data_IF_366292398092
#
_entry.id   IF_366292398092
#
_cell.length_a   1.000
_cell.length_b   1.000
_cell.length_c   1.000
_cell.angle_alpha   90.00
_cell.angle_beta   90.00
_cell.angle_gamma   90.00
#
_symmetry.space_group_name_H-M   'P 1'
#
loop_
_entity.id
_entity.type
_entity.pdbx_description
1 polymer ?
#
# COMPACT_ATOMS: atom_id res chain seq x y z
N UNK A 1 -84.22 -65.27 -24.24
CA UNK A 1 -85.31 -65.76 -22.75
C UNK A 1 -83.90 -64.78 -21.19
N UNK A 2 -84.97 -64.40 -20.74
CA UNK A 2 -84.73 -64.21 -19.39
C UNK A 2 -83.82 -63.38 -19.40
N UNK A 3 -84.13 -61.98 -18.53
CA UNK A 3 -84.29 -61.21 -17.43
C UNK A 3 -83.34 -60.83 -16.49
N UNK A 4 -82.61 -60.14 -16.27
CA UNK A 4 -82.77 -59.50 -15.01
C UNK A 4 -82.73 -58.38 -15.08
N UNK A 5 -83.56 -56.56 -14.36
CA UNK A 5 -83.48 -55.95 -14.25
C UNK A 5 -82.72 -55.86 -12.46
N UNK A 6 -81.64 -55.29 -12.83
CA UNK A 6 -81.07 -54.99 -11.51
C UNK A 6 -80.70 -53.03 -11.31
N UNK A 7 -82.31 -52.81 -10.51
CA UNK A 7 -82.39 -51.12 -9.82
C UNK A 7 -80.75 -50.90 -9.38
N UNK A 8 -80.00 -50.32 -10.00
CA UNK A 8 -79.18 -49.46 -8.89
C UNK A 8 -79.24 -48.20 -8.54
N UNK A 9 -79.17 -48.46 -7.01
CA UNK A 9 -79.61 -47.02 -6.38
C UNK A 9 -78.68 -46.37 -6.42
N UNK A 10 -79.14 -45.22 -6.89
CA UNK A 10 -77.75 -43.72 -7.03
C UNK A 10 -78.08 -43.51 -5.61
N UNK A 11 -76.31 -43.94 -5.15
CA UNK A 11 -75.93 -43.04 -4.15
C UNK A 11 -75.04 -41.62 -4.79
N UNK A 12 -75.65 -41.07 -4.53
CA UNK A 12 -74.85 -39.52 -4.86
C UNK A 12 -73.95 -39.56 -3.70
N UNK A 13 -73.20 -39.79 -3.66
CA UNK A 13 -72.04 -39.71 -2.60
C UNK A 13 -71.59 -37.90 -3.39
N UNK A 14 -72.22 -37.12 -2.89
CA UNK A 14 -71.22 -35.59 -2.52
C UNK A 14 -69.69 -36.29 -1.94
N UNK A 15 -69.03 -36.27 -2.96
CA UNK A 15 -67.21 -36.51 -2.47
C UNK A 15 -67.09 -34.68 -2.75
N UNK A 16 -67.05 -34.38 -1.69
CA UNK A 16 -66.41 -33.44 -1.13
C UNK A 16 -65.15 -33.14 -1.66
N UNK A 17 -64.49 -32.80 -2.74
CA UNK A 17 -63.41 -33.35 -3.01
C UNK A 17 -62.92 -31.79 -2.06
N UNK A 18 -62.01 -31.91 -0.90
CA UNK A 18 -61.32 -31.36 -0.28
C UNK A 18 -60.27 -31.04 -1.46
N UNK A 19 -60.29 -29.76 -2.07
CA UNK A 19 -59.06 -29.51 -2.84
C UNK A 19 -57.94 -29.26 -1.79
N UNK A 20 -56.74 -29.80 -1.46
CA UNK A 20 -56.13 -29.15 -0.97
C UNK A 20 -55.52 -28.05 -1.51
N UNK A 21 -55.94 -27.27 -0.17
CA UNK A 21 -55.20 -25.61 -0.20
C UNK A 21 -54.02 -25.90 -0.40
N UNK A 22 -53.37 -25.82 -1.46
CA UNK A 22 -51.45 -25.53 -1.22
C UNK A 22 -51.80 -24.42 -0.52
N UNK A 23 -51.56 -24.43 0.75
CA UNK A 23 -50.78 -23.69 2.26
C UNK A 23 -49.32 -23.39 1.58
N UNK A 24 -49.14 -22.26 1.06
CA UNK A 24 -47.79 -22.08 0.73
C UNK A 24 -47.29 -21.91 1.98
N UNK A 25 -46.30 -22.85 2.29
CA UNK A 25 -45.45 -22.81 3.67
C UNK A 25 -45.09 -21.79 3.88
N UNK A 26 -45.88 -21.32 5.09
CA UNK A 26 -45.55 -19.89 5.53
C UNK A 26 -43.86 -19.70 5.92
N UNK A 27 -43.94 -19.10 4.99
CA UNK A 27 -41.54 -18.91 5.68
C UNK A 27 -41.50 -18.55 6.30
N UNK A 28 -40.83 -19.11 6.93
CA UNK A 28 -40.02 -19.61 8.49
C UNK A 28 -39.66 -18.06 8.75
N UNK A 29 -40.01 -17.38 9.80
CA UNK A 29 -39.22 -15.81 9.92
C UNK A 29 -37.95 -16.04 10.02
N UNK A 30 -36.74 -15.40 9.76
CA UNK A 30 -35.71 -15.24 10.56
C UNK A 30 -35.01 -14.24 10.74
N UNK A 31 -33.42 -13.97 11.41
CA UNK A 31 -33.07 -12.55 11.32
C UNK A 31 -32.49 -12.60 10.06
N UNK A 32 -31.85 -11.92 9.21
CA UNK A 32 -30.86 -11.11 8.10
C UNK A 32 -30.45 -10.20 8.79
N UNK A 33 -28.75 -10.54 8.57
CA UNK A 33 -27.92 -9.28 8.90
C UNK A 33 -27.40 -8.85 7.54
N UNK A 34 -26.49 -8.12 7.44
CA UNK A 34 -25.01 -7.04 5.81
C UNK A 34 -24.40 -8.11 6.51
N UNK A 35 -24.14 -8.42 7.48
CA UNK A 35 -22.45 -9.65 7.62
C UNK A 35 -22.88 -11.25 7.85
N UNK A 36 -22.67 -12.09 7.20
CA UNK A 36 -22.73 -13.16 6.93
C UNK A 36 -22.69 -13.84 8.48
N UNK A 37 -22.01 -15.31 8.67
CA UNK A 37 -21.90 -15.87 9.71
C UNK A 37 -20.45 -15.41 10.86
N UNK A 38 -19.73 -14.81 10.08
CA UNK A 38 -18.16 -14.37 10.71
C UNK A 38 -18.48 -12.84 10.09
N UNK A 39 -17.80 -11.99 11.01
CA UNK A 39 -17.13 -10.86 10.78
C UNK A 39 -15.84 -10.51 11.02
N UNK A 40 -15.52 -9.62 11.32
CA UNK A 40 -14.14 -9.14 11.38
C UNK A 40 -14.50 -7.46 11.73
N UNK A 41 -13.66 -7.01 13.10
CA UNK A 41 -13.71 -5.54 13.69
C UNK A 41 -12.46 -5.43 13.81
N UNK A 42 -11.53 -4.27 13.96
CA UNK A 42 -10.72 -3.85 14.67
C UNK A 42 -10.79 -3.21 16.09
N UNK A 43 -9.74 -3.40 16.98
CA UNK A 43 -9.58 -2.88 18.15
C UNK A 43 -9.62 -1.56 18.06
N UNK A 44 -10.76 -0.64 19.01
CA UNK A 44 -10.79 0.16 19.09
C UNK A 44 -12.10 0.55 17.81
N UNK A 45 -12.47 0.25 16.55
CA UNK A 45 -13.42 0.42 15.75
C UNK A 45 -14.42 -0.02 16.08
N UNK A 46 -15.84 0.44 15.13
CA UNK A 46 -17.33 -0.60 15.88
C UNK A 46 -17.69 -1.31 14.26
N UNK A 47 -18.66 -1.87 14.72
CA UNK A 47 -19.19 -2.99 13.08
C UNK A 47 -20.81 -2.72 13.29
N UNK A 48 -21.29 -2.04 12.30
CA UNK A 48 -23.08 -2.11 12.74
C UNK A 48 -23.69 -3.48 11.70
N UNK A 49 -24.23 -4.25 12.52
CA UNK A 49 -24.45 -5.58 11.94
C UNK A 49 -25.72 -5.60 11.22
N UNK A 50 -26.35 -4.20 10.86
CA UNK A 50 -27.52 -3.86 10.12
C UNK A 50 -28.83 -5.19 10.22
N UNK A 51 -28.63 -5.96 11.61
CA UNK A 51 -29.87 -6.98 11.65
C UNK A 51 -31.21 -6.30 11.16
N UNK A 52 -32.24 -7.08 10.76
CA UNK A 52 -33.34 -6.93 10.82
C UNK A 52 -34.12 -8.59 10.57
N UNK A 53 -35.68 -8.84 11.56
CA UNK A 53 -36.36 -9.62 11.38
C UNK A 53 -37.17 -9.25 9.72
N UNK A 54 -37.18 -11.19 9.35
CA UNK A 54 -37.74 -10.98 8.16
C UNK A 54 -39.06 -11.86 8.21
N UNK A 55 -40.23 -11.85 7.52
CA UNK A 55 -41.64 -12.79 8.08
C UNK A 55 -42.08 -11.77 8.71
N UNK A 56 -41.60 -11.49 9.74
CA UNK A 56 -41.91 -10.40 11.39
C UNK A 56 -41.52 -9.64 11.70
N UNK A 57 -42.00 -8.25 11.31
CA UNK A 57 -41.49 -7.12 12.59
C UNK A 57 -41.06 -7.13 14.08
N UNK A 58 -39.94 -7.80 14.52
CA UNK A 58 -39.77 -7.95 15.71
C UNK A 58 -38.59 -7.11 16.05
N UNK A 59 -38.84 -6.97 17.86
CA UNK A 59 -36.96 -6.21 18.32
C UNK A 59 -36.44 -6.89 18.59
N UNK A 60 -35.42 -6.65 17.92
CA UNK A 60 -33.90 -7.65 17.71
C UNK A 60 -33.04 -7.23 19.29
N UNK A 61 -32.81 -8.25 20.14
CA UNK A 61 -31.86 -7.88 21.09
C UNK A 61 -30.25 -8.55 20.85
N UNK A 62 -29.32 -8.47 21.90
CA UNK A 62 -28.22 -8.82 21.46
C UNK A 62 -27.24 -8.82 22.17
N UNK A 63 -26.76 -9.81 22.53
CA UNK A 63 -25.86 -10.23 23.75
C UNK A 63 -24.16 -10.70 22.95
N UNK A 64 -23.33 -10.26 23.89
CA UNK A 64 -22.14 -10.98 23.77
C UNK A 64 -21.50 -12.09 24.80
N UNK A 65 -20.67 -12.72 23.83
CA UNK A 65 -20.53 -14.23 24.70
C UNK A 65 -19.22 -13.58 25.05
N UNK A 66 -18.30 -12.84 25.08
CA UNK A 66 -17.02 -12.29 25.77
C UNK A 66 -17.08 -10.60 25.78
N UNK A 67 -17.28 -9.84 26.72
CA UNK A 67 -17.89 -8.77 26.87
C UNK A 67 -16.29 -7.83 27.23
N UNK A 68 -15.24 -8.78 27.70
CA UNK A 68 -13.93 -8.04 27.40
C UNK A 68 -13.39 -8.10 26.31
N UNK A 69 -13.81 -8.89 24.98
CA UNK A 69 -13.19 -8.80 23.38
C UNK A 69 -14.09 -8.06 22.84
N UNK A 70 -15.84 -7.84 22.87
CA UNK A 70 -16.43 -6.99 21.86
C UNK A 70 -17.57 -7.14 22.54
N UNK A 71 -17.91 -5.50 22.44
CA UNK A 71 -19.57 -5.29 23.33
C UNK A 71 -20.49 -5.11 22.00
N UNK A 72 -21.50 -5.21 22.32
CA UNK A 72 -22.55 -5.33 21.45
C UNK A 72 -23.84 -4.20 21.81
N UNK A 73 -24.60 -3.33 21.40
CA UNK A 73 -25.39 -1.70 21.83
C UNK A 73 -26.58 -2.81 21.43
N UNK A 74 -27.80 -1.80 22.13
CA UNK A 74 -29.43 -1.54 21.42
C UNK A 74 -29.36 -1.67 19.72
N UNK A 75 -28.50 -0.58 19.42
CA UNK A 75 -28.95 -1.05 17.68
C UNK A 75 -27.98 -1.50 16.92
N UNK A 76 -27.32 -2.66 17.21
CA UNK A 76 -26.60 -3.81 17.04
C UNK A 76 -25.27 -3.58 16.49
N UNK A 77 -24.66 -2.21 17.21
CA UNK A 77 -23.61 -1.77 16.85
C UNK A 77 -22.12 -2.37 17.88
N UNK A 78 -21.35 -3.25 17.07
CA UNK A 78 -20.61 -4.11 17.73
C UNK A 78 -18.76 -2.99 18.32
N UNK A 79 -18.26 -3.15 19.26
CA UNK A 79 -17.50 -2.51 19.77
C UNK A 79 -16.20 -3.39 19.66
N UNK A 80 -14.92 -3.17 18.87
CA UNK A 80 -14.03 -4.13 19.60
C UNK A 80 -12.81 -3.56 20.11
N UNK A 81 -12.87 -4.30 21.56
CA UNK A 81 -12.32 -3.99 22.44
C UNK A 81 -10.76 -4.29 23.04
N UNK A 82 -10.86 -5.88 22.88
CA UNK A 82 -9.39 -6.51 23.03
C UNK A 82 -9.42 -7.84 21.75
N UNK A 83 -8.08 -7.87 21.15
CA UNK A 83 -8.01 -8.90 20.53
C UNK A 83 -8.28 -10.52 20.85
N UNK A 84 -9.34 -10.98 20.33
CA UNK A 84 -9.68 -12.11 20.50
C UNK A 84 -10.90 -12.42 19.49
N UNK A 85 -11.97 -13.46 20.03
CA UNK A 85 -13.24 -13.70 19.12
C UNK A 85 -14.10 -13.79 20.10
N UNK A 86 -15.23 -13.38 19.83
CA UNK A 86 -16.55 -13.42 20.57
C UNK A 86 -17.77 -13.65 19.74
N UNK A 87 -19.04 -14.61 20.20
CA UNK A 87 -19.80 -14.49 19.27
C UNK A 87 -20.88 -13.79 19.83
N UNK A 88 -21.93 -13.06 18.93
CA UNK A 88 -23.12 -12.24 19.09
C UNK A 88 -23.88 -12.85 18.71
N UNK A 89 -24.78 -13.29 19.36
CA UNK A 89 -26.27 -13.53 19.92
C UNK A 89 -27.51 -12.75 19.29
N UNK A 90 -28.35 -12.66 18.55
CA UNK A 90 -29.30 -11.86 17.90
C UNK A 90 -30.48 -12.61 18.37
N UNK A 91 -31.39 -12.21 19.24
CA UNK A 91 -32.81 -13.46 19.33
C UNK A 91 -34.08 -11.99 19.11
N UNK A 92 -35.18 -12.49 18.31
CA UNK A 92 -36.27 -11.91 18.47
C UNK A 92 -37.30 -12.62 18.90
N UNK A 93 -38.05 -12.49 19.38
CA UNK A 93 -39.29 -13.46 19.98
C UNK A 93 -40.23 -13.98 18.76
N UNK A 94 -40.47 -15.37 18.91
CA UNK A 94 -41.07 -16.47 17.71
C UNK A 94 -40.27 -16.56 16.40
N UNK A 95 -38.63 -15.88 16.83
CA UNK A 95 -37.99 -15.82 15.85
C UNK A 95 -36.59 -16.72 15.88
N UNK A 96 -36.09 -17.99 15.24
CA UNK A 96 -34.75 -18.41 15.86
C UNK A 96 -33.83 -17.49 15.67
N UNK A 97 -32.89 -17.85 17.13
CA UNK A 97 -31.55 -17.47 17.04
C UNK A 97 -30.61 -16.85 16.12
N UNK A 98 -29.99 -16.01 15.75
CA UNK A 98 -29.13 -16.01 15.15
C UNK A 98 -27.62 -15.27 15.66
N UNK A 99 -26.85 -16.67 15.28
CA UNK A 99 -25.41 -16.29 15.97
C UNK A 99 -24.21 -16.23 15.02
N UNK A 100 -23.27 -14.83 15.22
CA UNK A 100 -22.41 -14.54 14.37
C UNK A 100 -21.02 -14.48 15.21
N UNK A 101 -19.89 -15.07 14.29
CA UNK A 101 -18.66 -15.07 15.32
C UNK A 101 -18.00 -13.68 15.08
N UNK A 102 -17.29 -12.94 15.48
CA UNK A 102 -16.97 -11.67 15.49
C UNK A 102 -15.21 -12.51 16.29
N UNK A 103 -14.42 -11.62 15.39
CA UNK A 103 -12.99 -11.84 15.23
C UNK A 103 -12.62 -10.09 15.35
N UNK A 104 -12.01 -9.96 16.39
CA UNK A 104 -11.47 -9.21 17.00
C UNK A 104 -10.14 -8.60 16.86
N UNK A 105 -9.38 -7.60 15.95
CA UNK A 105 -8.31 -7.82 15.53
C UNK A 105 -7.84 -6.32 15.50
N UNK A 106 -5.96 -6.89 15.51
CA UNK A 106 -5.37 -5.40 15.53
C UNK A 106 -5.19 -4.94 14.59
N UNK A 107 -5.05 -3.84 14.21
CA UNK A 107 -4.87 -2.73 12.52
C UNK A 107 -2.98 -3.19 12.46
N UNK A 108 -2.97 -3.08 11.43
CA UNK A 108 -1.43 -3.04 10.92
C UNK A 108 -0.75 -2.02 11.92
N UNK A 109 0.72 -1.51 12.35
CA UNK A 109 1.24 -1.03 12.86
C UNK A 109 2.44 -0.12 11.88
N UNK A 110 3.30 -0.97 11.13
CA UNK A 110 3.75 -1.37 10.21
C UNK A 110 4.55 -2.15 9.19
N UNK A 111 5.59 -2.20 8.72
CA UNK A 111 6.36 -2.97 8.17
C UNK A 111 7.59 -3.54 8.60
N UNK A 112 7.85 -4.22 9.13
CA UNK A 112 9.27 -4.60 9.34
C UNK A 112 10.16 -5.58 8.11
N UNK A 113 11.15 -4.79 7.85
CA UNK A 113 12.35 -5.36 6.77
C UNK A 113 13.11 -6.19 7.70
N UNK A 114 13.55 -7.71 7.54
CA UNK A 114 14.61 -8.51 7.82
C UNK A 114 15.54 -8.60 6.34
N UNK A 115 15.33 -7.83 5.41
CA UNK A 115 16.35 -7.83 4.17
C UNK A 115 17.00 -6.18 4.18
N UNK A 116 18.21 -6.41 3.65
CA UNK A 116 18.53 -4.82 3.53
C UNK A 116 17.39 -3.67 2.77
N UNK A 117 17.69 -2.88 3.03
CA UNK A 117 16.60 -1.35 2.88
C UNK A 117 17.51 -1.07 1.22
N UNK A 118 18.77 -1.35 0.87
CA UNK A 118 19.12 -1.04 -0.35
C UNK A 118 19.75 -2.49 -0.73
N UNK A 119 19.23 -2.35 -2.49
CA UNK A 119 19.45 -3.68 -3.41
C UNK A 119 20.45 -3.22 -4.35
N UNK A 120 21.46 -3.58 -4.13
CA UNK A 120 22.40 -3.11 -5.23
C UNK A 120 22.47 -4.45 -6.49
N UNK A 121 22.24 -4.69 -7.45
CA UNK A 121 22.59 -4.98 -8.77
C UNK A 121 23.67 -4.65 -9.36
N UNK A 122 24.63 -5.75 -10.26
CA UNK A 122 25.71 -5.00 -10.44
C UNK A 122 25.16 -6.05 -12.35
N UNK A 123 24.33 -6.61 -12.14
CA UNK A 123 23.72 -7.24 -14.01
C UNK A 123 22.42 -7.50 -14.00
N UNK A 124 21.88 -7.05 -14.95
CA UNK A 124 20.43 -6.95 -15.71
C UNK A 124 20.43 -8.56 -15.42
N UNK A 125 19.26 -8.90 -15.12
CA UNK A 125 18.67 -10.64 -15.01
C UNK A 125 18.49 -10.96 -13.24
N UNK A 126 19.82 -10.37 -13.02
CA UNK A 126 19.86 -10.67 -11.11
C UNK A 126 18.66 -9.92 -10.54
N UNK A 127 18.52 -11.29 -9.35
CA UNK A 127 17.36 -10.95 -8.79
C UNK A 127 17.75 -10.92 -7.39
N UNK A 128 16.80 -10.70 -6.23
CA UNK A 128 16.67 -10.42 -5.00
C UNK A 128 15.40 -10.61 -4.34
N UNK A 129 15.46 -10.94 -2.72
CA UNK A 129 13.91 -11.19 -2.27
C UNK A 129 14.44 -10.14 -0.99
N UNK A 130 13.11 -10.00 -0.90
CA UNK A 130 12.79 -8.56 -0.32
C UNK A 130 12.39 -9.50 1.07
N UNK A 131 12.55 -9.17 1.87
CA UNK A 131 11.91 -10.31 3.20
C UNK A 131 11.32 -9.42 3.90
N UNK A 132 10.20 -8.97 4.34
CA UNK A 132 9.17 -8.47 4.85
C UNK A 132 8.19 -8.84 5.64
N UNK A 133 7.95 -8.26 6.78
CA UNK A 133 6.37 -8.58 7.72
C UNK A 133 5.72 -7.37 8.21
N UNK A 134 4.44 -8.04 8.01
CA UNK A 134 3.56 -6.55 8.59
C UNK A 134 3.34 -7.07 9.98
N UNK A 135 3.35 -5.65 10.68
CA UNK A 135 3.52 -5.73 12.40
C UNK A 135 2.24 -5.44 12.66
N UNK A 136 1.49 -5.98 13.77
CA UNK A 136 2.40 -6.62 15.00
C UNK A 136 2.25 -8.09 14.56
N UNK A 137 1.87 -8.52 13.53
CA UNK A 137 2.31 -10.02 12.98
C UNK A 137 0.95 -10.96 13.74
N UNK A 138 1.50 -12.44 13.13
CA UNK A 138 0.57 -13.06 14.04
C UNK A 138 -0.55 -13.29 13.50
N UNK A 139 -1.71 -14.12 14.82
CA UNK A 139 -3.00 -14.10 14.44
C UNK A 139 -3.46 -13.27 14.97
N UNK A 140 -2.83 -12.39 15.69
CA UNK A 140 -3.32 -10.77 15.95
C UNK A 140 -4.08 -10.35 14.55
N UNK A 141 -3.63 -9.97 13.44
CA UNK A 141 -3.79 -9.26 12.54
C UNK A 141 -5.52 -10.02 11.69
N UNK A 142 -5.77 -9.18 11.04
CA UNK A 142 -7.08 -10.14 10.07
C UNK A 142 -6.12 -10.06 8.77
N UNK A 143 -5.33 -9.45 8.30
CA UNK A 143 -4.04 -9.89 6.93
C UNK A 143 -2.96 -9.55 7.43
N UNK A 144 -1.82 -10.23 6.59
CA UNK A 144 -0.53 -10.06 6.50
C UNK A 144 0.05 -10.04 5.65
N UNK A 145 -0.80 -9.97 4.88
CA UNK A 145 -0.45 -9.71 3.03
C UNK A 145 0.07 -8.40 2.79
N UNK A 146 1.25 -8.04 2.26
CA UNK A 146 2.07 -7.04 1.42
C UNK A 146 2.10 -6.83 -0.01
N UNK A 147 1.62 -5.96 -0.57
CA UNK A 147 2.01 -5.92 -1.78
C UNK A 147 3.01 -4.85 -2.26
N UNK A 148 4.08 -4.80 -3.47
CA UNK A 148 5.08 -4.36 -3.78
C UNK A 148 4.71 -3.68 -4.78
N UNK A 149 5.14 -2.53 -5.03
CA UNK A 149 5.09 -1.90 -6.36
C UNK A 149 6.52 -0.86 -6.33
N UNK A 150 7.33 -1.29 -7.81
CA UNK A 150 8.26 -0.30 -8.42
C UNK A 150 7.54 1.42 -8.78
N UNK A 151 8.75 1.64 -8.52
CA UNK A 151 8.39 3.25 -9.05
C UNK A 151 9.30 3.86 -10.58
N UNK A 152 9.98 2.53 -10.74
CA UNK A 152 10.21 2.73 -12.32
C UNK A 152 10.67 0.91 -12.47
N UNK A 153 9.42 0.42 -13.13
CA UNK A 153 9.74 -0.85 -13.94
C UNK A 153 10.26 -1.27 -14.96
N UNK A 154 10.88 -0.27 -15.39
CA UNK A 154 11.95 -0.43 -16.59
C UNK A 154 13.52 -0.58 -16.02
N UNK A 155 13.52 -0.05 -14.42
CA UNK A 155 14.70 -0.47 -14.18
C UNK A 155 14.79 -1.60 -13.28
N UNK A 156 13.72 -1.93 -12.49
CA UNK A 156 13.40 -3.11 -11.88
C UNK A 156 12.16 -3.38 -11.48
N UNK A 157 12.09 -4.79 -11.39
CA UNK A 157 10.13 -5.28 -11.11
C UNK A 157 10.53 -6.00 -10.49
N UNK A 158 9.17 -5.72 -9.44
CA UNK A 158 9.04 -6.57 -8.16
C UNK A 158 7.23 -7.64 -8.23
N UNK A 159 7.57 -9.20 -8.21
CA UNK A 159 6.43 -9.57 -8.19
C UNK A 159 5.52 -9.57 -6.85
N UNK A 160 4.24 -10.29 -6.67
CA UNK A 160 3.68 -10.18 -5.64
C UNK A 160 4.41 -11.49 -4.13
N UNK A 161 5.62 -11.56 -4.38
CA UNK A 161 6.26 -12.33 -3.07
C UNK A 161 7.45 -11.71 -2.84
N UNK A 162 7.75 -10.34 -3.53
CA UNK A 162 8.45 -9.11 -3.09
C UNK A 162 9.80 -9.88 -3.77
N UNK A 163 10.52 -10.98 -4.63
CA UNK A 163 11.21 -10.77 -5.65
C UNK A 163 11.31 -10.32 -6.53
N UNK A 164 12.64 -9.18 -6.41
CA UNK A 164 12.82 -7.80 -7.43
C UNK A 164 13.50 -8.91 -8.13
N UNK A 165 13.60 -8.17 -9.69
CA UNK A 165 14.36 -8.58 -10.82
C UNK A 165 15.17 -7.33 -11.71
N UNK A 166 16.33 -7.12 -11.78
CA UNK A 166 16.79 -5.91 -12.35
C UNK A 166 17.07 -6.25 -13.97
N UNK A 167 16.08 -5.42 -14.52
CA UNK A 167 15.84 -4.84 -16.15
C UNK A 167 16.93 -3.95 -17.31
N UNK A 168 17.16 -3.24 -16.22
CA UNK A 168 18.12 -2.04 -16.80
C UNK A 168 18.84 -1.53 -15.85
N UNK A 169 19.73 -0.52 -16.41
CA UNK A 169 20.90 0.52 -15.68
C UNK A 169 19.85 1.49 -15.27
N UNK A 170 20.26 1.87 -13.71
CA UNK A 170 19.40 3.45 -12.87
C UNK A 170 18.73 2.82 -11.76
N UNK A 171 18.10 3.62 -11.15
CA UNK A 171 17.57 3.89 -9.77
C UNK A 171 16.12 2.85 -9.94
N UNK A 172 15.60 2.56 -8.93
CA UNK A 172 14.05 2.20 -8.71
C UNK A 172 13.66 1.98 -7.05
N UNK A 173 13.02 2.65 -6.61
CA UNK A 173 12.38 2.50 -5.38
C UNK A 173 11.22 1.06 -5.56
N UNK A 174 11.17 0.16 -4.43
CA UNK A 174 10.35 -0.65 -4.29
C UNK A 174 9.50 -0.11 -2.79
N UNK A 175 8.36 0.25 -2.83
CA UNK A 175 7.16 0.47 -1.82
C UNK A 175 6.57 -0.33 -1.28
N UNK A 176 6.94 -1.22 -0.55
CA UNK A 176 5.92 -2.37 0.38
C UNK A 176 4.80 -1.88 1.07
N UNK A 177 3.32 -2.05 0.94
CA UNK A 177 2.61 -1.77 1.74
C UNK A 177 1.72 -3.18 2.36
N UNK A 178 0.87 -2.64 3.60
CA UNK A 178 -0.20 -3.36 4.25
C UNK A 178 -1.44 -3.44 3.60
N UNK A 179 -2.43 -4.26 3.57
CA UNK A 179 -3.96 -4.23 2.24
C UNK A 179 -4.70 -3.14 3.56
N UNK A 180 -5.56 -2.91 2.89
CA UNK A 180 -6.93 -2.43 4.10
C UNK A 180 -7.52 -2.96 4.32
N UNK A 181 -7.28 -4.75 4.07
CA UNK A 181 -7.84 -5.98 5.21
C UNK A 181 -6.69 -5.94 6.20
N UNK A 182 -5.74 -5.67 6.34
CA UNK A 182 -4.87 -5.01 7.72
C UNK A 182 -5.17 -4.07 8.78
N UNK A 183 -6.64 -3.39 8.51
CA UNK A 183 -7.19 -2.48 9.30
C UNK A 183 -6.47 -1.11 9.27
N UNK A 184 -5.41 -0.69 8.42
CA UNK A 184 -4.36 0.55 8.61
C UNK A 184 -3.30 -0.20 6.97
N UNK A 185 -3.02 1.08 6.56
CA UNK A 185 -2.25 0.89 5.30
C UNK A 185 -1.02 1.41 6.06
N UNK A 186 0.28 0.53 6.32
CA UNK A 186 1.28 0.95 6.13
C UNK A 186 1.85 1.21 5.52
N UNK A 187 3.15 1.83 5.05
CA UNK A 187 4.26 1.83 4.15
C UNK A 187 5.74 1.62 4.29
N UNK A 188 7.14 1.02 3.53
CA UNK A 188 7.85 1.26 3.81
C UNK A 188 8.98 1.11 2.24
N UNK A 189 9.82 1.55 2.24
CA UNK A 189 10.10 1.88 1.05
C UNK A 189 11.92 1.12 1.38
N UNK A 190 11.95 -0.02 -0.30
CA UNK A 190 13.20 -0.48 -0.59
C UNK A 190 13.88 0.21 -2.12
N UNK A 191 15.30 1.11 -1.72
CA UNK A 191 15.95 1.56 -2.81
C UNK A 191 16.81 0.07 -3.61
N UNK A 192 16.47 0.67 -4.95
CA UNK A 192 17.33 -0.36 -5.76
C UNK A 192 18.03 0.35 -6.84
N UNK A 193 19.72 -0.42 -6.91
CA UNK A 193 19.95 0.40 -7.90
C UNK A 193 20.79 -0.68 -8.63
N UNK A 194 20.91 -0.16 -10.34
CA UNK A 194 21.16 -1.22 -11.19
C UNK A 194 22.17 -0.62 -12.13
N UNK A 195 23.36 -1.56 -11.69
CA UNK A 195 24.57 -0.61 -12.29
C UNK A 195 25.29 -1.64 -13.83
N UNK A 196 24.53 -2.34 -13.79
CA UNK A 196 24.22 -2.66 -15.43
C UNK A 196 24.64 -2.14 -16.53
N UNK A 197 25.41 -1.83 -17.83
CA UNK A 197 25.07 -0.79 -18.83
C UNK A 197 24.69 0.66 -18.42
N UNK A 198 25.50 1.20 -17.07
CA UNK A 198 25.58 1.81 -16.56
C UNK A 198 26.87 2.53 -16.74
N UNK A 199 27.20 3.70 -17.75
CA UNK A 199 28.73 3.33 -17.99
C UNK A 199 28.93 5.22 -16.93
N UNK A 200 28.42 5.86 -16.77
CA UNK A 200 29.16 7.36 -16.36
C UNK A 200 27.78 7.35 -15.40
N UNK A 201 26.70 7.98 -15.60
CA UNK A 201 25.48 8.93 -14.68
C UNK A 201 24.22 8.51 -15.36
N UNK A 202 23.03 7.96 -14.72
CA UNK A 202 22.22 7.76 -15.35
C UNK A 202 21.46 9.24 -14.96
N UNK A 203 20.52 9.20 -15.31
CA UNK A 203 19.68 10.70 -15.40
C UNK A 203 17.62 10.16 -15.56
N UNK A 204 17.48 10.55 -15.07
CA UNK A 204 15.60 10.51 -15.21
C UNK A 204 15.46 11.82 -14.61
N UNK A 205 14.51 12.53 -16.22
CA UNK A 205 13.20 13.63 -16.44
C UNK A 205 11.86 13.19 -15.42
N UNK A 206 11.57 13.87 -14.97
CA UNK A 206 10.14 13.75 -14.72
C UNK A 206 9.41 15.52 -14.28
N UNK A 207 8.98 16.30 -15.23
CA UNK A 207 8.31 17.15 -15.22
C UNK A 207 9.38 18.33 -15.56
N UNK A 208 9.43 19.09 -14.72
CA UNK A 208 10.53 20.24 -14.78
C UNK A 208 12.09 19.40 -13.44
N UNK A 209 12.11 18.28 -13.02
CA UNK A 209 12.97 17.89 -12.04
C UNK A 209 13.81 16.72 -13.18
N UNK A 210 15.16 16.72 -12.82
CA UNK A 210 16.42 15.72 -13.68
C UNK A 210 17.03 15.42 -12.56
N UNK A 211 16.71 14.06 -12.21
CA UNK A 211 17.72 13.28 -11.01
C UNK A 211 18.65 12.97 -12.09
N UNK A 212 19.86 13.06 -11.61
CA UNK A 212 21.45 12.05 -11.30
C UNK A 212 21.54 11.09 -10.71
N UNK A 213 21.64 9.94 -11.20
CA UNK A 213 21.93 8.98 -9.88
C UNK A 213 23.67 8.48 -10.52
N UNK A 214 24.44 8.12 -9.52
CA UNK A 214 26.01 8.17 -9.56
C UNK A 214 26.13 6.64 -9.14
N UNK A 215 26.74 6.33 -9.83
CA UNK A 215 27.74 4.81 -9.07
C UNK A 215 28.76 5.22 -8.00
N UNK A 216 28.69 4.21 -6.49
CA UNK A 216 28.84 4.27 -5.64
C UNK A 216 30.71 4.24 -5.62
N UNK A 217 31.12 3.61 -6.46
CA UNK A 217 32.35 2.89 -6.87
C UNK A 217 33.45 4.17 -7.78
N UNK A 218 32.73 4.99 -8.14
CA UNK A 218 33.70 6.34 -8.79
C UNK A 218 34.47 6.85 -7.71
N UNK A 219 35.47 6.99 -8.46
CA UNK A 219 36.66 7.78 -7.25
C UNK A 219 36.22 9.54 -7.63
N UNK A 220 36.18 9.99 -8.43
CA UNK A 220 35.79 11.14 -8.60
C UNK A 220 34.34 11.80 -10.09
N UNK A 221 33.60 12.68 -10.19
CA UNK A 221 33.00 13.07 -11.29
C UNK A 221 33.33 14.62 -11.17
N UNK A 222 33.27 15.07 -12.69
CA UNK A 222 32.93 16.70 -12.55
C UNK A 222 31.97 17.00 -12.96
N UNK A 223 31.09 17.46 -12.77
CA UNK A 223 30.02 18.06 -13.37
C UNK A 223 30.13 19.46 -14.44
N UNK A 224 29.73 19.59 -15.34
CA UNK A 224 29.97 20.52 -16.39
C UNK A 224 28.22 21.14 -16.58
N UNK A 225 28.43 22.75 -16.37
CA UNK A 225 27.60 23.71 -17.06
C UNK A 225 27.89 24.16 -18.30
N UNK A 226 26.87 24.26 -19.24
CA UNK A 226 27.11 25.32 -19.98
C UNK A 226 25.88 26.33 -19.92
N UNK A 227 26.81 27.52 -20.35
CA UNK A 227 26.13 28.15 -20.00
C UNK A 227 25.03 28.63 -21.25
N UNK A 228 24.36 30.47 -21.44
CA UNK A 228 23.42 30.58 -22.25
C UNK A 228 24.52 30.74 -23.20
N UNK A 229 25.55 31.47 -23.17
CA UNK A 229 26.61 32.32 -24.05
C UNK A 229 28.02 30.54 -24.86
N UNK A 230 26.91 29.41 -24.13
CA UNK A 230 27.73 28.71 -24.75
C UNK A 230 29.51 28.48 -23.59
N UNK A 231 29.80 29.12 -23.00
CA UNK A 231 30.99 29.02 -21.94
C UNK A 231 30.52 27.91 -21.08
N UNK A 232 31.78 26.92 -21.21
CA UNK A 232 31.62 25.90 -20.18
C UNK A 232 32.17 25.72 -18.84
N UNK A 233 31.72 25.99 -17.60
CA UNK A 233 32.26 25.92 -16.00
C UNK A 233 32.31 24.33 -15.79
N UNK A 234 33.73 23.75 -15.04
CA UNK A 234 33.02 22.83 -13.72
C UNK A 234 33.48 22.63 -12.38
N UNK A 235 32.42 21.80 -12.02
CA UNK A 235 32.67 21.71 -10.69
C UNK A 235 33.07 19.95 -10.39
N UNK A 236 34.14 19.98 -9.94
CA UNK A 236 34.53 18.36 -9.13
C UNK A 236 34.26 18.33 -8.08
N UNK A 237 33.74 16.67 -8.03
CA UNK A 237 32.97 15.71 -6.60
C UNK A 237 33.94 14.89 -6.59
N UNK A 238 35.09 15.41 -5.33
CA UNK A 238 36.53 14.49 -5.80
C UNK A 238 36.03 13.13 -4.71
N UNK A 239 34.93 12.77 -4.03
CA UNK A 239 34.33 11.57 -3.48
C UNK A 239 32.85 11.62 -3.05
N UNK A 240 31.96 11.28 -4.47
CA UNK A 240 30.63 11.12 -4.31
C UNK A 240 30.08 10.95 -2.90
N UNK A 241 30.47 9.62 -2.50
CA UNK A 241 29.67 10.09 -0.99
C UNK A 241 29.77 11.04 0.30
N UNK A 242 31.19 11.53 0.18
CA UNK A 242 31.70 12.48 1.16
C UNK A 242 31.68 13.54 0.50
N UNK A 243 31.26 14.13 -0.72
CA UNK A 243 31.07 15.35 -0.75
C UNK A 243 29.29 15.24 -0.72
N UNK A 244 28.67 14.56 -1.31
CA UNK A 244 27.32 14.84 -1.42
C UNK A 244 26.66 15.24 0.09
N UNK A 245 27.66 14.19 1.28
CA UNK A 245 27.12 14.21 2.70
C UNK A 245 27.93 15.22 3.03
N UNK A 246 28.99 15.92 2.73
CA UNK A 246 29.62 16.98 3.84
C UNK A 246 28.16 18.36 2.59
N UNK A 247 28.00 18.21 1.56
CA UNK A 247 26.85 19.14 1.13
C UNK A 247 25.82 18.96 2.00
N UNK A 248 25.47 17.95 2.28
CA UNK A 248 23.86 17.68 2.57
C UNK A 248 23.92 18.04 4.01
N UNK A 249 25.19 18.19 4.86
CA UNK A 249 25.27 18.85 6.28
C UNK A 249 25.79 19.79 6.72
N UNK A 250 26.23 20.87 5.25
CA UNK A 250 26.97 21.81 5.83
C UNK A 250 25.68 23.00 5.99
N UNK A 251 26.14 23.94 6.56
CA UNK A 251 25.18 25.12 7.14
C UNK A 251 26.27 26.32 6.46
N UNK A 252 25.57 26.97 5.03
CA UNK A 252 26.03 28.11 4.68
C UNK A 252 27.37 28.09 4.15
N UNK A 253 27.42 26.80 3.55
CA UNK A 253 28.53 26.94 2.85
C UNK A 253 28.41 27.76 1.03
N UNK A 254 29.59 28.05 0.63
CA UNK A 254 29.67 28.51 -0.44
C UNK A 254 31.28 28.27 -0.66
N UNK A 255 31.13 27.72 -2.34
CA UNK A 255 32.34 27.21 -2.69
C UNK A 255 32.71 27.90 -4.44
N UNK A 256 33.41 29.23 -4.61
CA UNK A 256 33.54 29.28 -6.26
C UNK A 256 34.91 28.39 -6.74
N UNK A 257 34.55 27.75 -7.70
CA UNK A 257 35.42 26.73 -8.33
C UNK A 257 34.63 27.18 -10.09
N UNK A 258 35.95 27.84 -10.97
CA UNK A 258 35.92 27.60 -12.03
C UNK A 258 34.90 28.96 -12.75
N UNK A 259 34.56 29.78 -11.45
CA UNK A 259 32.80 30.82 -12.50
C UNK A 259 31.64 29.67 -11.54
N UNK A 260 31.45 29.07 -10.84
CA UNK A 260 30.23 28.50 -10.34
C UNK A 260 30.29 28.51 -8.87
N UNK A 261 29.69 29.07 -8.19
CA UNK A 261 29.26 29.35 -7.06
C UNK A 261 28.43 28.33 -5.97
N UNK A 262 28.72 26.96 -5.28
CA UNK A 262 28.31 26.53 -4.71
C UNK A 262 27.54 26.87 -3.11
N UNK A 263 26.28 27.06 -2.56
CA UNK A 263 25.88 27.55 -1.71
C UNK A 263 24.40 26.67 -1.36
N UNK A 264 24.44 26.68 -0.04
CA UNK A 264 22.94 25.77 0.76
C UNK A 264 21.84 26.67 0.95
N UNK A 265 20.86 26.60 0.49
CA UNK A 265 19.53 27.50 0.57
C UNK A 265 19.42 26.87 2.29
N UNK A 266 19.34 27.80 3.18
CA UNK A 266 19.28 27.04 4.94
C UNK A 266 17.35 27.61 5.24
N UNK A 267 16.83 28.48 4.08
CA UNK A 267 15.83 28.37 4.00
C UNK A 267 14.54 27.28 4.20
N UNK A 268 14.95 26.55 2.89
CA UNK A 268 14.24 25.46 2.64
C UNK A 268 14.12 23.97 3.60
N UNK A 269 14.92 24.17 4.70
CA UNK A 269 15.08 23.08 5.62
C UNK A 269 15.33 21.54 4.92
N UNK A 270 15.89 21.42 3.50
CA UNK A 270 16.46 20.36 2.76
C UNK A 270 17.99 20.63 2.31
N UNK A 271 18.33 19.42 2.06
CA UNK A 271 19.97 19.34 1.72
C UNK A 271 19.68 19.96 0.24
N UNK A 272 18.92 21.24 0.11
CA UNK A 272 19.37 21.77 -1.36
C UNK A 272 20.33 22.91 -1.70
N UNK A 273 21.43 22.87 -2.58
CA UNK A 273 22.59 23.27 -3.11
C UNK A 273 22.08 24.31 -4.00
N UNK A 274 22.17 25.55 -4.04
CA UNK A 274 22.13 26.45 -4.82
C UNK A 274 23.66 26.50 -6.27
N UNK A 275 23.55 25.94 -6.87
CA UNK A 275 24.81 26.04 -8.17
C UNK A 275 24.60 27.54 -8.71
N UNK A 276 25.43 28.66 -8.53
CA UNK A 276 25.10 29.32 -9.45
C UNK A 276 26.33 29.77 -10.45
N UNK A 277 25.96 30.13 -11.55
CA UNK A 277 27.72 30.92 -12.65
C UNK A 277 27.11 32.12 -12.19
N UNK A 278 28.23 32.18 -11.68
CA UNK A 278 28.50 33.76 -11.29
C UNK A 278 28.81 34.61 -12.78
N UNK A 279 29.14 34.34 -13.89
CA UNK A 279 29.52 35.23 -14.94
C UNK A 279 28.00 35.28 -15.62
N UNK A 280 27.22 34.27 -15.73
CA UNK A 280 25.84 34.93 -15.98
C UNK A 280 24.54 35.15 -15.08
N UNK A 281 25.01 34.44 -14.12
CA UNK A 281 23.58 35.00 -13.01
C UNK A 281 22.64 33.48 -13.05
N UNK A 282 23.41 32.37 -13.73
CA UNK A 282 22.61 31.37 -13.48
C UNK A 282 22.23 30.54 -12.28
N UNK A 283 20.92 30.38 -12.02
CA UNK A 283 20.94 29.47 -10.68
C UNK A 283 20.23 28.16 -10.85
N UNK A 284 21.00 27.15 -10.21
CA UNK A 284 20.44 25.20 -10.08
C UNK A 284 19.99 25.09 -9.11
N UNK A 285 18.98 25.57 -8.42
CA UNK A 285 18.65 24.16 -6.71
C UNK A 285 19.00 23.39 -7.12
N UNK A 286 19.45 22.39 -6.46
CA UNK A 286 20.19 21.18 -6.72
C UNK A 286 19.72 20.43 -4.91
N UNK A 287 18.78 19.10 -5.00
CA UNK A 287 18.71 18.04 -3.65
C UNK A 287 19.90 17.53 -3.93
N UNK A 288 20.78 17.51 -2.99
CA UNK A 288 22.02 16.27 -2.80
C UNK A 288 21.19 15.08 -2.02
N UNK A 289 21.23 13.99 -2.25
CA UNK A 289 21.18 12.81 -1.58
C UNK A 289 21.94 11.86 -1.28
N UNK A 290 23.14 11.82 -0.47
CA UNK A 290 24.32 11.27 -0.35
C UNK A 290 23.90 9.82 -0.24
N UNK A 291 22.47 9.46 0.62
CA UNK A 291 22.24 8.08 0.62
C UNK A 291 21.80 7.25 -0.65
N UNK A 292 21.59 8.07 -1.75
CA UNK A 292 20.83 7.74 -2.73
C UNK A 292 22.36 7.67 -3.77
N UNK A 293 23.78 8.76 -3.84
CA UNK A 293 23.91 9.08 -4.65
C UNK A 293 23.24 9.52 -5.78
N UNK A 294 22.47 10.63 -5.56
CA UNK A 294 21.72 11.25 -6.25
C UNK A 294 22.11 12.91 -6.38
N UNK A 295 21.84 13.30 -7.15
CA UNK A 295 21.79 14.92 -7.61
C UNK A 295 20.22 15.46 -8.40
N UNK A 296 19.59 16.02 -7.67
CA UNK A 296 18.16 16.31 -8.31
C UNK A 296 18.22 17.64 -8.25
N UNK A 297 18.01 18.16 -9.92
CA UNK A 297 17.79 19.06 -10.32
C UNK A 297 16.28 20.23 -10.39
N UNK A 298 15.71 20.73 -9.88
CA UNK A 298 14.21 21.71 -9.58
C UNK A 298 14.18 22.33 -11.08
N UNK A 299 14.93 22.50 -11.90
CA UNK A 299 15.05 23.43 -13.24
C UNK A 299 15.35 22.42 -14.62
N UNK A 300 14.53 22.48 -15.37
CA UNK A 300 14.97 21.72 -16.87
C UNK A 300 16.20 22.31 -17.44
N UNK A 301 16.95 21.57 -17.42
CA UNK A 301 18.52 21.49 -17.38
C UNK A 301 18.69 21.95 -19.38
N UNK A 302 17.74 21.03 -20.30
CA UNK A 302 17.86 21.80 -21.49
C UNK A 302 19.55 21.01 -21.98
N UNK A 303 20.43 19.41 -21.86
CA UNK A 303 21.14 19.43 -22.17
C UNK A 303 22.22 20.27 -21.68
N UNK A 304 22.03 21.69 -20.64
CA UNK A 304 23.44 22.35 -20.33
C UNK A 304 24.42 21.70 -18.95
N UNK A 305 23.55 20.80 -18.50
CA UNK A 305 24.44 19.43 -17.72
C UNK A 305 25.30 18.47 -18.03
N UNK A 306 26.50 18.54 -18.09
CA UNK A 306 27.34 17.16 -18.57
C UNK A 306 28.05 16.64 -17.48
N UNK A 307 28.61 15.24 -17.12
CA UNK A 307 29.30 14.99 -16.70
C UNK A 307 30.32 14.05 -16.90
N UNK A 308 31.39 14.21 -16.32
CA UNK A 308 32.38 13.06 -16.93
C UNK A 308 33.12 12.60 -15.24
N UNK A 309 33.16 11.24 -15.80
CA UNK A 309 33.46 10.19 -14.50
C UNK A 309 34.96 9.64 -14.46
N UNK A 310 35.42 9.86 -13.43
CA UNK A 310 36.57 9.15 -12.45
C UNK A 310 36.73 7.55 -12.48
N UNK A 311 37.18 6.80 -13.08
CA UNK A 311 36.45 4.93 -12.30
C UNK A 311 37.46 5.03 -10.96
#
# INVERSE_FOLDING_TARGET
MKKKIMTMLMLLAVSCMIMPTNAKAAKKAYIKTATGSKATVFVGKTLKLSAKTVGKKKKITYKTSKKSVATVNKKGVIKGKKYGTAKITMKASGVKAKKITVYVRKAATGIKLSSAQTINFYKTGNTAQIKATALPGGKQMASKTLTYKSSNPQVAVVNSKGKVTAKKGGYSRIQISTTARSGKICTKDVDVFVYDGFDDVCSETSGSKTTFTFNPNWKSVTIYFTSQTGKQYSYKVDSIKTELNMLANVKGFADERNGVAVSKDSARKANIINFKIIETGEDYDVLADAQRYQLTFYKALNNKVTFNVEK
#
